data_IF_730594982321
#
_entry.id   IF_730594982321
#
_cell.length_a   1.000
_cell.length_b   1.000
_cell.length_c   1.000
_cell.angle_alpha   90.00
_cell.angle_beta   90.00
_cell.angle_gamma   90.00
#
_symmetry.space_group_name_H-M   'P 1'
#
loop_
_entity.id
_entity.type
_entity.pdbx_description
1 polymer ?
#
# COMPACT_ATOMS: atom_id res chain seq x y z
N UNK A 1 17.15 23.19 16.65
CA UNK A 1 17.77 23.33 15.53
C UNK A 1 16.80 22.93 13.95
N UNK A 2 16.61 23.42 13.87
CA UNK A 2 15.23 23.32 12.47
C UNK A 2 16.12 22.83 10.99
N UNK A 3 16.69 21.74 11.19
CA UNK A 3 17.18 21.18 9.73
C UNK A 3 15.93 21.09 8.78
N UNK A 4 16.06 22.37 8.20
CA UNK A 4 15.65 22.11 6.41
C UNK A 4 15.44 20.57 5.56
N UNK A 5 13.92 19.95 5.70
CA UNK A 5 14.21 19.42 5.00
C UNK A 5 13.42 19.20 3.51
N UNK A 6 14.62 19.31 2.84
CA UNK A 6 14.60 19.15 1.01
C UNK A 6 13.97 17.79 1.17
N UNK A 7 12.64 17.83 1.14
CA UNK A 7 11.88 16.44 0.63
C UNK A 7 11.90 16.57 -0.55
N UNK A 8 12.69 15.52 -1.21
CA UNK A 8 12.57 14.76 -2.74
C UNK A 8 11.36 14.83 -3.44
N UNK A 9 10.39 15.85 -4.32
CA UNK A 9 9.31 15.85 -4.66
C UNK A 9 8.75 14.68 -5.61
N UNK A 10 7.75 14.38 -4.93
CA UNK A 10 6.92 13.09 -5.84
C UNK A 10 7.45 13.04 -7.26
N UNK A 11 8.04 13.68 -7.64
CA UNK A 11 8.17 14.19 -9.52
C UNK A 11 9.30 12.73 -9.92
N UNK A 12 9.82 11.98 -8.81
CA UNK A 12 10.33 11.03 -9.09
C UNK A 12 9.85 9.30 -8.83
N UNK A 13 8.68 9.65 -8.53
CA UNK A 13 7.57 7.90 -8.34
C UNK A 13 7.51 7.60 -9.82
N UNK A 14 7.98 6.76 -10.28
CA UNK A 14 7.65 5.49 -11.68
C UNK A 14 6.76 4.32 -11.11
N UNK A 15 6.29 4.24 -11.96
CA UNK A 15 4.83 2.82 -11.74
C UNK A 15 5.54 1.50 -12.73
N UNK A 16 6.99 1.72 -13.72
CA UNK A 16 7.72 0.93 -14.10
C UNK A 16 6.96 -0.35 -14.87
N UNK A 17 5.31 0.77 -15.54
CA UNK A 17 4.36 -0.20 -16.30
C UNK A 17 4.09 -0.84 -15.50
N UNK A 18 3.63 -0.82 -14.33
CA UNK A 18 2.14 -0.87 -13.62
C UNK A 18 0.94 0.21 -14.41
N UNK A 19 -0.07 0.05 -14.34
CA UNK A 19 -1.22 0.84 -14.24
C UNK A 19 -1.54 1.80 -13.01
N UNK A 20 -1.67 1.23 -12.26
CA UNK A 20 -1.96 1.48 -10.61
C UNK A 20 -1.42 1.10 -9.90
N UNK A 21 -1.16 1.79 -8.43
CA UNK A 21 -0.16 1.58 -7.21
C UNK A 21 -0.83 1.81 -5.85
N UNK A 22 -1.23 1.26 -4.87
CA UNK A 22 -1.69 1.50 -4.29
C UNK A 22 -0.33 1.27 -2.80
N UNK A 23 -0.20 2.34 -2.24
CA UNK A 23 1.26 2.49 -1.02
C UNK A 23 0.63 2.23 0.49
N UNK A 24 0.66 1.89 1.59
CA UNK A 24 -0.05 2.16 2.54
C UNK A 24 1.40 1.85 3.64
N UNK A 25 1.60 2.49 4.26
CA UNK A 25 2.76 2.44 5.52
C UNK A 25 3.36 1.88 6.54
N UNK A 26 4.27 1.32 6.67
CA UNK A 26 4.10 0.38 8.12
C UNK A 26 3.53 1.02 9.19
N UNK A 27 3.87 1.91 9.61
CA UNK A 27 3.01 2.74 10.70
C UNK A 27 1.39 2.73 10.74
N UNK A 28 1.01 3.08 9.09
CA UNK A 28 -0.88 3.05 9.16
C UNK A 28 -1.16 0.92 9.19
N UNK A 29 -0.50 0.33 8.45
CA UNK A 29 -1.21 -0.90 9.06
C UNK A 29 -0.69 -1.06 10.58
N UNK A 30 1.03 -1.09 11.12
CA UNK A 30 0.51 -1.23 12.74
C UNK A 30 -0.70 -0.39 13.25
N UNK A 31 -1.05 0.90 12.80
CA UNK A 31 -2.32 1.65 13.73
C UNK A 31 -2.90 0.60 13.45
N UNK A 32 -3.36 -0.07 12.52
CA UNK A 32 -4.29 -0.54 11.93
C UNK A 32 -4.73 -2.24 13.19
N UNK A 33 -3.10 -2.40 13.05
CA UNK A 33 -3.50 -3.91 13.84
C UNK A 33 -3.25 -3.54 15.09
N UNK A 34 -3.23 -2.53 15.80
CA UNK A 34 -3.70 -1.99 16.72
C UNK A 34 -4.92 -1.48 17.10
N UNK A 35 -5.75 -0.95 16.16
CA UNK A 35 -7.02 -1.40 16.59
C UNK A 35 -7.62 -2.71 16.36
N UNK A 36 -7.37 -3.64 15.85
CA UNK A 36 -8.10 -4.95 15.67
C UNK A 36 -7.58 -5.69 16.95
N UNK A 37 -6.48 -5.18 17.28
CA UNK A 37 -6.16 -6.56 18.69
C UNK A 37 -6.69 -5.78 19.80
N UNK A 38 -6.53 -4.56 20.52
CA UNK A 38 -7.32 -3.55 21.25
C UNK A 38 -9.00 -3.80 21.33
N UNK A 39 -9.64 -4.11 20.41
CA UNK A 39 -10.89 -4.28 20.23
C UNK A 39 -10.94 -6.00 20.83
N UNK A 40 -9.84 -6.61 20.53
CA UNK A 40 -10.39 -8.42 21.13
C UNK A 40 -9.60 -8.62 21.90
N UNK A 41 -9.77 -8.91 23.12
CA UNK A 41 -9.06 -9.13 24.59
C UNK A 41 -8.63 -10.31 24.64
N UNK A 42 -9.06 -11.63 23.64
CA UNK A 42 -8.93 -12.57 23.59
C UNK A 42 -7.01 -13.20 22.70
N UNK A 43 -6.64 -12.16 21.92
CA UNK A 43 -5.93 -11.66 21.10
C UNK A 43 -4.57 -11.07 21.89
N UNK A 44 -5.16 -10.38 23.57
CA UNK A 44 -4.02 -9.74 24.30
C UNK A 44 -3.73 -10.47 25.18
N UNK A 45 -4.32 -11.61 25.56
CA UNK A 45 -3.99 -12.86 26.31
C UNK A 45 -2.85 -13.95 25.72
N UNK A 46 -1.87 -14.02 26.34
CA UNK A 46 -1.38 -15.38 25.67
C UNK A 46 -0.93 -16.80 26.94
N UNK A 47 -1.67 -17.16 26.77
CA UNK A 47 -2.36 -18.67 27.67
C UNK A 47 -1.71 -20.05 27.58
N UNK A 48 -0.42 -20.56 27.60
CA UNK A 48 0.16 -21.70 26.97
C UNK A 48 0.48 -22.20 28.18
N UNK A 49 0.00 -23.30 29.00
CA UNK A 49 0.35 -24.09 30.20
C UNK A 49 0.42 -25.42 29.66
N UNK A 50 1.41 -25.99 29.45
CA UNK A 50 1.10 -27.86 29.56
C UNK A 50 0.90 -28.34 31.14
N UNK A 51 0.32 -28.56 31.13
CA UNK A 51 -0.65 -29.11 32.50
C UNK A 51 0.10 -29.80 32.91
N UNK A 52 0.73 -31.03 32.23
CA UNK A 52 1.57 -32.12 33.20
C UNK A 52 2.81 -31.86 33.78
N UNK A 53 3.35 -30.52 33.29
CA UNK A 53 4.51 -30.73 33.57
C UNK A 53 4.91 -28.34 34.39
N UNK A 54 3.82 -28.25 34.37
CA UNK A 54 3.87 -26.72 35.56
C UNK A 54 4.52 -25.78 34.63
N UNK A 55 4.95 -26.24 33.35
CA UNK A 55 5.98 -25.32 32.30
C UNK A 55 4.78 -24.80 31.39
N UNK A 56 5.49 -23.63 31.02
CA UNK A 56 4.87 -22.60 29.83
C UNK A 56 4.90 -21.69 29.93
N UNK A 57 4.05 -20.59 29.09
CA UNK A 57 4.63 -19.30 28.47
C UNK A 57 3.02 -18.43 28.61
N UNK A 58 3.10 -17.80 29.46
CA UNK A 58 1.49 -17.03 30.15
C UNK A 58 1.80 -15.39 30.66
N UNK A 59 1.12 -14.41 29.44
CA UNK A 59 1.04 -12.95 29.66
C UNK A 59 0.02 -12.16 29.00
N UNK A 60 0.08 -11.19 29.68
CA UNK A 60 -0.76 -9.81 28.45
C UNK A 60 0.36 -9.29 27.62
N UNK A 61 -0.28 -9.47 26.51
CA UNK A 61 0.46 -8.68 25.30
C UNK A 61 0.13 -7.67 25.10
N UNK A 62 0.55 -6.28 24.53
CA UNK A 62 -0.08 -5.33 23.81
C UNK A 62 -0.13 -5.63 22.27
N UNK A 63 -0.68 -4.89 21.59
CA UNK A 63 -0.76 -5.02 20.13
C UNK A 63 0.63 -5.29 19.83
N UNK A 64 0.41 -6.50 18.54
CA UNK A 64 1.53 -7.11 17.23
C UNK A 64 2.13 -6.19 16.75
N UNK A 65 3.08 -6.16 16.33
CA UNK A 65 3.92 -5.27 15.34
C UNK A 65 4.32 -5.87 14.21
N UNK A 66 4.26 -5.13 12.94
CA UNK A 66 4.78 -5.56 11.80
C UNK A 66 5.67 -4.70 11.06
N UNK A 67 7.18 -5.00 10.89
CA UNK A 67 8.15 -4.81 10.36
C UNK A 67 8.27 -5.48 8.69
N UNK A 68 7.82 -4.71 7.90
CA UNK A 68 7.84 -4.99 6.16
C UNK A 68 9.38 -5.02 5.56
N UNK A 69 9.65 -5.67 5.10
CA UNK A 69 10.65 -6.19 4.80
C UNK A 69 11.01 -6.41 2.91
N UNK A 70 12.37 -6.14 2.07
CA UNK A 70 12.61 -6.94 1.00
C UNK A 70 13.73 -7.50 0.52
N UNK A 71 14.00 -8.30 1.82
CA UNK A 71 15.15 -9.29 1.51
C UNK A 71 15.48 -10.09 0.97
N UNK A 72 14.29 -10.69 1.76
CA UNK A 72 14.42 -12.76 1.10
C UNK A 72 12.87 -12.57 0.20
N UNK A 73 11.69 -12.25 0.38
CA UNK A 73 10.63 -12.27 -0.73
C UNK A 73 10.02 -10.92 -0.67
N UNK A 74 9.37 -10.67 -1.67
CA UNK A 74 8.37 -9.18 -1.34
C UNK A 74 6.97 -9.50 -0.68
N UNK A 75 7.17 -10.48 -0.60
CA UNK A 75 5.80 -10.98 -0.11
C UNK A 75 5.89 -10.97 1.25
N UNK A 76 6.98 -10.47 2.24
CA UNK A 76 6.93 -11.30 3.67
C UNK A 76 6.90 -9.97 5.08
N UNK A 77 6.89 -10.38 5.75
CA UNK A 77 7.23 -9.23 7.01
C UNK A 77 7.41 -10.15 7.92
N UNK A 78 8.44 -9.19 9.14
CA UNK A 78 8.49 -9.71 10.45
C UNK A 78 7.20 -9.17 11.56
N UNK A 79 6.74 -10.16 11.84
CA UNK A 79 5.21 -9.87 12.95
C UNK A 79 6.10 -10.28 14.43
N UNK A 80 5.60 -9.46 15.09
CA UNK A 80 6.36 -9.19 16.38
C UNK A 80 5.07 -9.45 17.74
N UNK A 81 5.36 -10.70 18.22
CA UNK A 81 4.21 -10.37 19.88
C UNK A 81 5.06 -10.07 20.53
N UNK A 82 4.28 -8.92 22.12
CA UNK A 82 5.03 -8.18 22.63
C UNK A 82 4.14 -8.40 23.95
N UNK A 83 5.13 -8.18 24.79
CA UNK A 83 4.70 -8.43 25.95
C UNK A 83 4.80 -7.61 27.11
N UNK A 84 3.99 -7.11 27.34
CA UNK A 84 3.75 -6.04 28.93
C UNK A 84 3.82 -6.87 30.07
N UNK A 85 3.56 -7.60 30.16
CA UNK A 85 3.53 -8.80 31.57
C UNK A 85 3.02 -10.36 31.47
N UNK A 86 4.05 -11.14 32.56
CA UNK A 86 3.34 -12.39 32.17
C UNK A 86 4.79 -13.19 33.04
N UNK A 87 4.88 -14.25 32.90
CA UNK A 87 5.76 -15.41 33.37
C UNK A 87 5.81 -16.16 32.03
N UNK A 88 7.14 -16.59 32.36
CA UNK A 88 7.56 -17.86 31.49
C UNK A 88 8.42 -18.99 32.83
N UNK A 89 7.61 -19.98 32.14
CA UNK A 89 8.00 -21.17 33.28
C UNK A 89 8.88 -22.03 32.79
N UNK A 90 10.11 -22.24 33.56
CA UNK A 90 10.23 -23.48 33.31
C UNK A 90 10.89 -24.30 34.51
N UNK A 91 11.40 -25.75 34.30
CA UNK A 91 11.31 -27.00 35.69
C UNK A 91 12.90 -27.13 35.04
N UNK A 92 13.56 -27.09 36.38
CA UNK A 92 14.69 -27.71 36.40
C UNK A 92 14.59 -29.27 37.42
N UNK A 93 15.46 -29.91 37.13
CA UNK A 93 15.58 -31.08 37.65
C UNK A 93 17.39 -30.89 37.92
N UNK A 94 16.92 -30.95 39.38
CA UNK A 94 18.34 -30.51 40.12
C UNK A 94 19.41 -31.60 39.57
N UNK A 95 20.64 -31.47 39.17
CA UNK A 95 21.90 -32.25 38.96
C UNK A 95 21.93 -33.42 39.84
N UNK A 96 22.11 -34.38 39.44
CA UNK A 96 22.30 -35.94 40.58
C UNK A 96 24.09 -35.23 41.12
N UNK A 97 24.25 -34.98 42.18
CA UNK A 97 25.78 -34.99 42.33
C UNK A 97 26.37 -36.67 41.85
N UNK A 98 27.33 -36.29 41.22
CA UNK A 98 28.13 -37.60 40.54
C UNK A 98 28.63 -39.03 41.57
N UNK A 99 28.40 -38.37 42.96
CA UNK A 99 29.06 -39.28 44.06
C UNK A 99 27.92 -39.35 44.70
N UNK A 100 26.69 -38.66 44.95
CA UNK A 100 25.01 -39.04 46.00
C UNK A 100 25.13 -40.50 45.88
N UNK A 101 24.53 -41.26 46.66
CA UNK A 101 23.85 -42.09 46.57
C UNK A 101 22.38 -42.05 46.41
N UNK A 102 22.07 -43.01 45.46
CA UNK A 102 20.40 -43.15 45.06
C UNK A 102 19.42 -43.09 46.28
N UNK A 103 18.54 -42.47 47.14
CA UNK A 103 17.57 -42.14 48.22
C UNK A 103 16.79 -43.38 47.35
N UNK A 104 16.25 -44.35 48.51
CA UNK A 104 14.92 -44.93 47.71
C UNK A 104 14.11 -44.45 49.23
N UNK A 105 12.60 -45.30 48.96
CA UNK A 105 11.36 -44.95 50.22
C UNK A 105 11.32 -45.81 50.70
N UNK A 106 10.11 -46.22 51.47
CA UNK A 106 10.16 -47.32 52.31
C UNK A 106 9.87 -48.50 51.39
N UNK A 107 9.57 -48.39 50.40
CA UNK A 107 8.84 -49.27 49.37
C UNK A 107 10.15 -49.75 48.59
N UNK A 108 11.05 -49.44 48.78
CA UNK A 108 12.31 -49.44 47.61
C UNK A 108 12.22 -48.60 46.21
N UNK A 109 11.44 -47.63 45.99
CA UNK A 109 11.58 -46.56 45.02
C UNK A 109 12.55 -45.88 44.91
N UNK A 110 13.03 -45.53 43.71
CA UNK A 110 14.01 -44.54 43.81
C UNK A 110 13.48 -42.87 43.74
N UNK A 111 13.67 -42.56 45.22
CA UNK A 111 13.09 -40.84 45.21
C UNK A 111 13.97 -40.11 44.03
N UNK A 112 13.39 -39.77 43.05
CA UNK A 112 13.89 -38.65 42.22
C UNK A 112 13.49 -37.28 42.98
N UNK A 113 14.51 -36.44 42.96
CA UNK A 113 14.94 -34.99 43.15
C UNK A 113 13.45 -34.22 42.67
N UNK A 114 12.77 -33.82 43.55
CA UNK A 114 11.49 -33.20 43.15
C UNK A 114 11.97 -32.11 42.32
N UNK A 115 11.86 -31.85 41.46
CA UNK A 115 11.93 -30.81 40.11
C UNK A 115 11.52 -28.97 40.49
N UNK A 116 12.43 -28.20 40.41
CA UNK A 116 12.52 -27.40 41.29
C UNK A 116 11.83 -26.29 39.72
N UNK A 117 10.60 -25.38 40.21
CA UNK A 117 9.92 -24.78 39.15
C UNK A 117 10.67 -23.09 39.22
N UNK A 118 11.24 -22.93 38.16
CA UNK A 118 11.82 -21.75 38.15
C UNK A 118 10.33 -20.85 37.45
N UNK A 119 10.26 -19.56 37.66
CA UNK A 119 10.20 -18.30 36.26
C UNK A 119 10.48 -17.42 36.55
N UNK A 120 10.51 -16.72 35.04
CA UNK A 120 10.65 -15.35 34.57
C UNK A 120 10.02 -14.14 34.20
N UNK A 121 10.39 -13.34 34.71
CA UNK A 121 8.75 -12.05 33.90
C UNK A 121 9.30 -11.95 32.24
N UNK A 122 8.69 -11.86 32.03
CA UNK A 122 8.05 -11.90 30.63
C UNK A 122 8.15 -10.22 29.88
N UNK A 123 7.88 -9.43 30.60
CA UNK A 123 7.76 -8.16 30.52
C UNK A 123 8.86 -7.59 29.80
N UNK A 124 8.52 -6.20 28.92
CA UNK A 124 9.41 -5.98 27.63
C UNK A 124 10.05 -6.79 26.75
N UNK A 125 8.92 -8.88 26.79
CA UNK A 125 9.86 -9.13 25.40
C UNK A 125 9.18 -9.43 24.50
N UNK A 126 9.72 -9.29 22.80
CA UNK A 126 9.04 -9.48 22.03
C UNK A 126 9.50 -10.69 21.27
N UNK A 127 8.65 -11.91 20.57
CA UNK A 127 8.86 -12.86 19.94
C UNK A 127 8.35 -12.52 18.12
N UNK A 128 9.64 -12.21 17.64
CA UNK A 128 9.82 -12.01 16.04
C UNK A 128 10.13 -13.09 15.30
N UNK A 129 9.11 -13.50 14.46
CA UNK A 129 8.91 -14.45 13.36
C UNK A 129 8.61 -14.29 12.33
N UNK A 130 9.46 -14.60 10.96
CA UNK A 130 8.76 -14.29 9.71
C UNK A 130 7.32 -14.69 8.97
N UNK A 131 6.16 -13.88 8.45
CA UNK A 131 4.94 -14.17 8.11
C UNK A 131 5.08 -13.51 6.49
N UNK A 132 4.14 -14.50 6.18
CA UNK A 132 3.97 -13.83 4.56
C UNK A 132 2.33 -13.37 4.33
N UNK A 133 2.24 -12.48 3.20
CA UNK A 133 1.36 -12.37 3.03
C UNK A 133 0.81 -13.11 2.10
N UNK A 134 -0.99 -13.66 2.51
CA UNK A 134 -1.50 -13.94 1.33
C UNK A 134 -2.96 -13.29 0.62
N UNK A 135 -3.09 -13.85 -0.47
CA UNK A 135 -4.51 -12.82 -1.11
C UNK A 135 -5.19 -13.74 -1.99
N UNK A 136 -6.36 -14.38 -0.78
CA UNK A 136 -7.20 -15.60 -1.17
C UNK A 136 -8.55 -14.58 -1.63
N UNK A 137 -9.01 -15.17 -2.87
CA UNK A 137 -10.35 -14.82 -2.94
C UNK A 137 -11.63 -15.79 -2.46
N UNK A 138 -12.49 -14.66 -1.60
CA UNK A 138 -13.24 -14.67 -0.79
C UNK A 138 -14.61 -15.51 -1.34
N UNK A 139 -14.81 -16.90 -0.83
CA UNK A 139 -16.04 -17.70 -1.82
C UNK A 139 -17.28 -16.38 -1.19
N UNK A 140 -17.42 -15.83 -0.24
CA UNK A 140 -18.38 -14.92 0.20
C UNK A 140 -17.92 -13.80 0.93
N UNK A 141 -18.53 -12.47 0.31
CA UNK A 141 -18.14 -10.91 1.03
C UNK A 141 -19.04 -10.92 2.49
N UNK A 142 -18.75 -10.55 3.33
CA UNK A 142 -19.54 -10.73 4.45
C UNK A 142 -20.70 -9.07 3.82
N UNK A 143 -21.24 -9.10 4.50
CA UNK A 143 -22.30 -7.83 4.37
C UNK A 143 -22.00 -6.61 4.61
N UNK A 144 -21.35 -6.88 5.56
CA UNK A 144 -20.82 -5.55 6.31
C UNK A 144 -19.51 -4.38 4.93
N UNK A 145 -19.12 -5.49 4.22
CA UNK A 145 -17.89 -5.17 2.90
C UNK A 145 -18.95 -4.99 1.82
N UNK A 146 -19.73 -6.18 1.58
CA UNK A 146 -20.42 -5.95 0.82
C UNK A 146 -21.25 -5.14 0.55
N UNK A 147 -21.84 -3.75 1.61
CA UNK A 147 -22.36 -3.01 1.12
C UNK A 147 -21.44 -1.81 1.15
N UNK A 148 -19.97 -2.12 1.13
CA UNK A 148 -18.82 -0.92 0.83
C UNK A 148 -18.52 -1.23 -1.24
N UNK A 149 -18.37 -2.90 -1.06
CA UNK A 149 -17.68 -3.29 -2.47
C UNK A 149 -18.70 -3.89 -3.16
N UNK A 150 -20.25 -3.27 -2.96
CA UNK A 150 -20.99 -3.72 -3.93
C UNK A 150 -21.13 -2.78 -5.33
N UNK A 151 -20.19 -3.16 -6.33
CA UNK A 151 -20.51 -2.42 -7.23
C UNK A 151 -21.10 -3.10 -8.42
N UNK A 152 -22.03 -2.40 -9.19
CA UNK A 152 -23.01 -3.38 -10.65
C UNK A 152 -22.08 -4.13 -11.36
N UNK A 153 -22.24 -5.53 -10.90
CA UNK A 153 -21.41 -6.46 -12.22
C UNK A 153 -20.32 -7.20 -11.52
N UNK A 154 -19.51 -8.33 -11.88
CA UNK A 154 -18.84 -9.30 -11.80
C UNK A 154 -17.31 -9.02 -11.39
N UNK A 155 -17.82 -8.15 -9.88
CA UNK A 155 -16.72 -8.23 -9.50
C UNK A 155 -16.34 -9.37 -8.52
N UNK A 156 -14.63 -9.56 -8.34
CA UNK A 156 -14.15 -10.40 -6.77
C UNK A 156 -13.87 -9.60 -5.87
N UNK A 157 -13.43 -9.67 -4.78
CA UNK A 157 -13.31 -9.56 -3.58
C UNK A 157 -11.89 -10.52 -2.72
N UNK A 158 -10.91 -10.26 -2.92
CA UNK A 158 -9.67 -11.30 -2.44
C UNK A 158 -9.37 -10.38 -0.73
N UNK A 159 -9.36 -11.04 -0.24
CA UNK A 159 -9.10 -10.72 1.41
C UNK A 159 -7.22 -10.70 1.46
N UNK A 160 -6.80 -9.79 1.88
CA UNK A 160 -5.64 -9.70 2.22
C UNK A 160 -5.41 -10.08 3.89
N UNK A 161 -4.24 -11.11 3.79
CA UNK A 161 -4.46 -11.96 4.84
C UNK A 161 -2.42 -12.11 5.76
N UNK A 162 -2.33 -12.13 6.49
CA UNK A 162 -1.51 -12.51 7.60
C UNK A 162 -1.31 -13.77 7.42
N UNK A 163 -0.32 -14.55 6.79
CA UNK A 163 -0.18 -16.38 6.43
C UNK A 163 0.73 -16.65 7.86
N UNK A 164 -0.07 -17.11 8.45
CA UNK A 164 0.34 -17.29 9.62
C UNK A 164 0.69 -19.14 9.63
N UNK A 165 0.22 -19.67 8.48
CA UNK A 165 0.20 -20.96 7.67
C UNK A 165 1.28 -21.52 8.32
N UNK A 166 0.08 -22.78 9.53
CA UNK A 166 0.31 -24.38 9.89
C UNK A 166 2.09 -23.92 10.65
N UNK A 167 1.94 -23.68 12.41
CA UNK A 167 2.94 -23.57 13.00
C UNK A 167 3.98 -24.00 12.88
N UNK A 168 4.15 -24.88 12.07
CA UNK A 168 5.56 -25.72 12.05
C UNK A 168 6.53 -25.15 10.71
N UNK A 169 5.78 -23.92 10.04
CA UNK A 169 6.70 -23.56 9.06
C UNK A 169 6.60 -22.17 9.64
N UNK A 170 6.73 -21.48 10.91
CA UNK A 170 7.23 -20.09 11.73
C UNK A 170 8.25 -20.05 11.70
N UNK A 171 9.25 -19.62 10.71
CA UNK A 171 10.81 -19.35 10.85
C UNK A 171 11.10 -18.35 11.82
N UNK A 172 10.99 -18.34 12.84
CA UNK A 172 11.97 -17.23 13.91
C UNK A 172 12.61 -16.96 13.74
N UNK A 173 12.59 -15.33 13.82
CA UNK A 173 13.59 -14.44 13.61
C UNK A 173 14.53 -14.31 15.18
N UNK A 174 15.58 -15.11 15.26
CA UNK A 174 15.79 -14.91 16.94
C UNK A 174 16.72 -13.44 16.66
N UNK A 175 17.08 -13.12 15.75
CA UNK A 175 17.89 -11.71 15.61
C UNK A 175 16.85 -10.53 16.16
N UNK A 176 15.63 -10.96 15.44
CA UNK A 176 14.54 -9.36 16.32
C UNK A 176 14.05 -9.96 17.05
N UNK A 177 14.07 -11.01 17.82
CA UNK A 177 13.41 -11.49 19.16
C UNK A 177 14.08 -10.80 20.24
N UNK A 178 13.80 -10.37 21.71
CA UNK A 178 13.94 -9.67 22.90
C UNK A 178 13.60 -10.11 23.69
N UNK A 179 14.16 -11.15 24.32
CA UNK A 179 14.14 -12.15 25.40
C UNK A 179 14.96 -11.74 26.79
N UNK A 180 14.73 -10.86 27.66
CA UNK A 180 15.58 -10.43 28.61
C UNK A 180 15.21 -11.25 29.50
N UNK A 181 16.78 -11.39 30.36
CA UNK A 181 16.29 -12.13 31.63
C UNK A 181 16.93 -14.18 31.35
N UNK A 182 16.94 -14.84 30.16
CA UNK A 182 16.99 -15.88 29.61
C UNK A 182 18.70 -16.16 29.77
N UNK A 183 18.90 -16.86 30.86
CA UNK A 183 20.19 -17.14 30.94
C UNK A 183 20.99 -17.74 30.07
N UNK A 184 22.31 -17.39 29.50
CA UNK A 184 23.00 -17.61 28.44
C UNK A 184 23.24 -19.18 28.19
N UNK A 185 22.96 -20.41 29.29
CA UNK A 185 23.03 -20.90 28.72
C UNK A 185 21.40 -21.89 28.82
N UNK A 186 20.62 -21.55 29.19
CA UNK A 186 19.47 -22.27 28.79
C UNK A 186 18.41 -21.46 27.57
N UNK A 187 19.50 -20.58 26.59
CA UNK A 187 18.71 -20.07 25.61
C UNK A 187 18.44 -20.55 24.86
N UNK A 188 19.51 -22.16 24.39
CA UNK A 188 18.94 -22.75 23.26
C UNK A 188 17.87 -23.68 23.75
N UNK A 189 17.32 -24.48 24.80
CA UNK A 189 16.44 -24.87 25.48
C UNK A 189 15.35 -24.25 25.54
N UNK A 190 15.54 -22.60 25.80
CA UNK A 190 14.44 -21.90 25.80
C UNK A 190 13.30 -21.20 24.59
N UNK A 191 14.63 -21.22 23.59
CA UNK A 191 14.26 -20.91 22.10
C UNK A 191 13.10 -22.24 21.81
N UNK A 192 13.62 -23.49 21.96
CA UNK A 192 12.95 -24.64 21.59
C UNK A 192 11.42 -24.42 22.25
N UNK A 193 11.52 -23.75 23.30
CA UNK A 193 9.57 -23.92 24.17
C UNK A 193 9.34 -23.26 23.71
N UNK A 194 9.70 -21.68 23.57
CA UNK A 194 9.12 -20.52 22.67
C UNK A 194 8.74 -20.84 21.53
N UNK A 195 9.30 -21.25 21.02
CA UNK A 195 8.96 -21.75 19.66
C UNK A 195 7.26 -22.59 19.94
N UNK A 196 7.81 -23.60 20.14
CA UNK A 196 6.55 -24.49 20.76
C UNK A 196 5.42 -23.90 21.27
N UNK A 197 5.40 -22.61 22.26
CA UNK A 197 4.64 -21.78 22.75
C UNK A 197 3.82 -21.08 21.51
N UNK A 198 4.47 -20.53 20.66
CA UNK A 198 3.81 -19.68 19.87
C UNK A 198 3.75 -19.95 18.76
N UNK A 199 3.62 -21.64 18.59
CA UNK A 199 3.20 -22.45 17.88
C UNK A 199 1.26 -23.01 18.21
N UNK A 200 1.56 -23.05 19.84
CA UNK A 200 0.42 -23.27 19.93
C UNK A 200 -0.46 -22.51 20.40
N UNK A 201 0.01 -20.91 20.80
CA UNK A 201 -0.94 -20.03 20.75
C UNK A 201 -1.52 -19.61 19.62
N UNK A 202 -0.71 -19.61 18.76
CA UNK A 202 -1.19 -19.26 17.08
C UNK A 202 -2.07 -20.68 16.65
N UNK A 203 -1.67 -21.87 16.80
CA UNK A 203 -2.86 -22.82 16.76
C UNK A 203 -4.71 -22.39 17.41
N UNK A 204 -4.10 -22.02 19.06
CA UNK A 204 -5.31 -22.07 19.30
C UNK A 204 -6.15 -20.48 18.85
N UNK A 205 -5.62 -19.37 18.56
CA UNK A 205 -5.94 -18.22 18.08
C UNK A 205 -5.90 -17.80 17.35
N UNK A 206 -4.83 -17.60 16.58
CA UNK A 206 -4.71 -16.87 15.25
C UNK A 206 -5.21 -17.65 13.52
N UNK A 207 -4.82 -18.83 14.64
CA UNK A 207 -5.35 -19.81 12.79
C UNK A 207 -7.10 -20.72 13.10
N UNK A 208 -7.15 -20.21 14.38
CA UNK A 208 -8.76 -20.50 14.14
C UNK A 208 -9.73 -19.41 13.36
N UNK A 209 -10.57 -20.28 12.60
CA UNK A 209 -11.54 -19.44 11.83
C UNK A 209 -12.59 -18.29 12.49
N UNK A 210 -11.87 -16.58 11.52
CA UNK A 210 -12.22 -15.69 12.13
C UNK A 210 -11.52 -14.31 11.63
N UNK A 211 -11.58 -13.21 11.64
CA UNK A 211 -10.99 -11.65 10.90
C UNK A 211 -9.83 -11.35 11.86
N UNK A 212 -9.19 -12.51 12.37
CA UNK A 212 -8.21 -11.97 13.61
C UNK A 212 -6.74 -11.43 12.75
N UNK A 213 -6.47 -12.89 11.33
CA UNK A 213 -5.60 -12.47 10.60
C UNK A 213 -5.87 -11.44 8.94
N UNK A 214 -6.89 -10.37 9.17
CA UNK A 214 -7.10 -9.86 7.75
C UNK A 214 -6.76 -8.78 8.01
N UNK A 215 -5.91 -8.12 7.15
CA UNK A 215 -5.22 -6.49 6.79
C UNK A 215 -5.89 -6.12 5.85
N UNK A 216 -7.07 -6.16 5.26
CA UNK A 216 -7.57 -5.89 4.22
C UNK A 216 -8.32 -6.66 2.84
N UNK A 217 -8.81 -5.63 1.97
CA UNK A 217 -9.35 -6.28 1.05
C UNK A 217 -9.06 -5.47 -0.23
N UNK A 218 -8.84 -5.79 -0.96
CA UNK A 218 -8.84 -5.96 -2.24
C UNK A 218 -10.12 -6.22 -3.37
N UNK A 219 -10.12 -5.17 -4.14
CA UNK A 219 -11.75 -5.67 -5.46
C UNK A 219 -11.06 -5.36 -6.73
N UNK A 220 -11.14 -6.74 -7.58
CA UNK A 220 -11.11 -6.69 -8.71
C UNK A 220 -12.24 -7.35 -9.64
N UNK A 221 -11.68 -6.98 -11.04
CA UNK A 221 -12.57 -7.73 -12.38
C UNK A 221 -12.56 -9.07 -12.12
N UNK A 222 -13.85 -9.81 -12.45
CA UNK A 222 -13.43 -11.31 -12.91
C UNK A 222 -12.96 -11.18 -13.96
N UNK A 223 -12.42 -12.49 -14.27
CA UNK A 223 -11.72 -12.47 -15.57
C UNK A 223 -13.15 -12.62 -16.86
N UNK A 224 -13.21 -12.48 -18.25
CA UNK A 224 -14.41 -12.58 -18.74
C UNK A 224 -14.96 -14.00 -18.92
N UNK A 225 -16.38 -14.59 -19.08
CA UNK A 225 -16.41 -15.97 -19.06
C UNK A 225 -16.03 -16.25 -20.82
N UNK A 226 -16.17 -17.33 -20.89
CA UNK A 226 -16.00 -18.15 -22.17
C UNK A 226 -16.94 -17.56 -23.53
N UNK A 227 -16.09 -17.22 -24.34
CA UNK A 227 -17.27 -16.26 -26.06
C UNK A 227 -16.64 -15.00 -25.19
N UNK A 228 -16.72 -14.09 -24.25
CA UNK A 228 -16.54 -12.63 -23.78
C UNK A 228 -15.69 -12.31 -24.03
N UNK A 229 -15.39 -10.89 -25.17
CA UNK A 229 -14.15 -10.33 -24.75
C UNK A 229 -13.91 -9.65 -23.40
N UNK A 230 -12.95 -8.95 -23.12
CA UNK A 230 -12.54 -8.00 -21.51
C UNK A 230 -13.36 -6.41 -21.73
N UNK A 231 -13.39 -6.32 -23.55
CA UNK A 231 -14.24 -5.11 -23.23
C UNK A 231 -16.00 -5.40 -22.73
N UNK A 232 -16.14 -6.47 -23.30
CA UNK A 232 -18.06 -7.01 -22.83
C UNK A 232 -18.17 -6.58 -21.35
N UNK A 233 -17.26 -7.43 -20.73
CA UNK A 233 -17.40 -7.65 -19.42
C UNK A 233 -16.65 -6.01 -18.43
N UNK A 234 -15.89 -5.85 -19.38
CA UNK A 234 -15.78 -4.43 -18.37
C UNK A 234 -17.05 -2.84 -18.75
N UNK A 235 -17.56 -3.25 -20.11
CA UNK A 235 -18.86 -2.36 -20.30
C UNK A 235 -20.25 -2.61 -19.33
N UNK A 236 -20.27 -4.29 -18.95
CA UNK A 236 -21.26 -4.46 -18.38
C UNK A 236 -21.16 -3.98 -16.86
N UNK A 237 -19.60 -4.23 -16.36
CA UNK A 237 -19.67 -3.28 -15.07
C UNK A 237 -19.63 -2.18 -14.67
N UNK A 238 -19.37 -1.38 -16.00
CA UNK A 238 -19.52 -0.13 -15.91
C UNK A 238 -20.11 0.50 -17.20
N UNK A 239 -21.06 0.33 -17.02
CA UNK A 239 -21.90 0.73 -19.00
C UNK A 239 -22.32 2.29 -18.77
N UNK A 240 -22.30 3.07 -17.92
CA UNK A 240 -22.05 4.74 -18.29
C UNK A 240 -21.16 5.86 -18.07
N UNK A 241 -20.29 4.94 -17.81
CA UNK A 241 -18.87 5.64 -17.27
C UNK A 241 -17.22 4.99 -17.63
N UNK A 242 -16.40 6.10 -17.74
CA UNK A 242 -15.02 5.68 -17.93
C UNK A 242 -14.31 4.99 -16.44
N UNK A 243 -13.78 3.78 -16.12
CA UNK A 243 -13.44 3.27 -15.23
C UNK A 243 -12.31 2.52 -15.84
N UNK A 244 -11.25 2.48 -14.96
CA UNK A 244 -10.21 1.69 -14.78
C UNK A 244 -10.03 0.80 -13.36
N UNK A 245 -10.75 0.25 -13.58
CA UNK A 245 -10.66 -0.88 -12.24
C UNK A 245 -9.82 -1.71 -12.55
N UNK A 246 -8.84 -2.31 -11.29
CA UNK A 246 -7.78 -3.41 -11.13
C UNK A 246 -8.97 -4.48 -12.00
N UNK A 247 -8.28 -5.62 -12.78
CA UNK A 247 -8.62 -6.60 -13.50
C UNK A 247 -7.18 -7.88 -13.00
N UNK A 248 -6.15 -7.26 -12.00
CA UNK A 248 -5.31 -7.70 -11.39
C UNK A 248 -4.71 -7.08 -10.87
N UNK A 249 -4.53 -7.52 -10.15
CA UNK A 249 -3.53 -7.44 -8.37
C UNK A 249 -2.77 -8.47 -7.60
N UNK A 250 -1.60 -7.51 -7.26
CA UNK A 250 -0.66 -8.33 -6.96
C UNK A 250 0.16 -7.01 -5.32
N UNK A 251 -0.18 -8.01 -4.51
CA UNK A 251 1.29 -7.60 -3.46
C UNK A 251 2.36 -7.75 -3.62
N UNK A 252 2.73 -6.85 -2.86
CA UNK A 252 4.22 -6.37 -2.78
C UNK A 252 4.73 -5.75 -1.47
N UNK A 253 5.83 -5.65 -1.02
CA UNK A 253 6.51 -4.99 0.16
C UNK A 253 7.87 -4.36 -0.59
N UNK A 254 8.20 -2.89 -0.02
CA UNK A 254 9.29 -2.03 -0.17
C UNK A 254 9.93 -1.14 0.83
N UNK A 255 11.45 -1.70 1.42
CA UNK A 255 11.73 -0.94 1.89
C UNK A 255 11.88 0.25 1.70
N UNK A 256 11.46 1.93 2.46
CA UNK A 256 12.28 2.90 2.02
C UNK A 256 13.58 3.24 1.92
N UNK A 257 13.81 3.91 1.11
CA UNK A 257 15.15 4.05 0.89
C UNK A 257 15.41 5.51 0.23
N UNK A 258 15.67 6.46 1.23
CA UNK A 258 15.20 8.23 0.98
C UNK A 258 16.51 8.59 0.25
N UNK A 259 17.77 8.02 0.46
CA UNK A 259 19.12 8.12 -0.22
C UNK A 259 19.48 7.43 -1.43
N UNK A 260 17.99 6.44 -1.99
CA UNK A 260 18.54 6.19 -2.88
C UNK A 260 19.34 4.64 -2.76
N UNK A 261 19.56 4.04 -1.84
CA UNK A 261 20.57 3.44 -1.58
C UNK A 261 20.06 1.90 -0.79
N UNK A 262 20.38 1.05 -1.56
CA UNK A 262 19.44 -0.14 -0.09
C UNK A 262 20.43 -0.34 0.47
N UNK A 263 21.48 -0.14 1.37
CA UNK A 263 21.83 -0.21 2.10
C UNK A 263 21.45 0.55 3.28
N UNK A 264 20.63 1.64 3.11
CA UNK A 264 19.65 2.59 4.44
C UNK A 264 18.53 2.14 5.29
N UNK A 265 18.34 0.58 4.47
CA UNK A 265 16.56 0.25 4.95
C UNK A 265 17.00 -0.44 6.30
N UNK A 266 15.90 0.10 7.26
CA UNK A 266 15.90 -0.67 8.44
C UNK A 266 14.33 -0.78 8.20
N UNK A 267 14.19 -2.00 8.96
CA UNK A 267 12.83 -2.88 9.24
C UNK A 267 11.90 -2.15 9.68
N UNK A 268 13.19 -1.46 11.09
CA UNK A 268 11.77 -0.51 11.67
C UNK A 268 11.43 0.76 11.08
N UNK A 269 12.05 1.14 9.71
CA UNK A 269 11.33 2.35 9.25
C UNK A 269 10.02 1.79 8.70
N UNK A 270 9.07 3.35 10.05
CA UNK A 270 7.51 3.64 9.40
C UNK A 270 7.08 3.55 8.23
N UNK A 271 7.89 4.24 7.05
CA UNK A 271 8.04 4.93 5.87
C UNK A 271 7.97 3.06 4.56
N UNK A 272 8.26 2.55 5.35
CA UNK A 272 8.64 1.01 4.62
C UNK A 272 6.91 0.55 4.00
N UNK A 273 6.91 0.26 3.01
CA UNK A 273 5.97 0.44 2.16
C UNK A 273 5.11 -0.91 1.77
N UNK A 274 3.83 -1.60 1.93
CA UNK A 274 3.23 -2.59 1.31
C UNK A 274 2.48 -2.28 0.36
N UNK A 275 2.49 -2.75 -1.08
CA UNK A 275 2.20 -2.50 -2.26
C UNK A 275 1.25 -3.28 -3.05
N UNK A 276 -0.09 -2.61 -3.24
CA UNK A 276 -1.21 -3.08 -4.40
C UNK A 276 -0.60 -3.16 -5.66
N UNK A 277 0.52 -3.67 -6.36
CA UNK A 277 0.14 -3.02 -7.88
C UNK A 277 -0.79 -3.65 -8.68
N UNK A 278 -1.51 -2.85 -9.94
CA UNK A 278 -2.63 -2.92 -10.64
C UNK A 278 -2.44 -3.37 -11.67
N UNK A 279 -3.09 -3.90 -12.31
CA UNK A 279 -3.10 -3.66 -14.02
C UNK A 279 -4.69 -3.94 -14.40
N UNK A 280 -5.17 -2.75 -15.65
CA UNK A 280 -6.08 -2.78 -15.55
C UNK A 280 -6.54 -3.11 -17.44
N UNK A 281 -7.80 -3.66 -17.37
CA UNK A 281 -8.46 -3.78 -19.24
C UNK A 281 -7.98 -4.90 -19.23
N UNK A 282 -7.59 -5.89 -18.27
CA UNK A 282 -7.56 -7.54 -18.68
C UNK A 282 -5.57 -7.56 -19.19
N UNK A 283 -5.22 -6.83 -18.85
CA UNK A 283 -3.64 -6.53 -19.28
C UNK A 283 -2.74 -7.58 -18.20
N UNK A 284 -1.87 -8.44 -19.17
CA UNK A 284 -0.61 -9.44 -17.95
C UNK A 284 -0.56 -8.50 -17.14
N UNK A 285 -0.36 -9.39 -15.89
CA UNK A 285 0.85 -8.66 -14.59
C UNK A 285 1.96 -8.55 -14.98
N UNK A 286 2.58 -7.56 -14.61
CA UNK A 286 4.34 -7.89 -15.00
C UNK A 286 5.10 -8.87 -14.21
N UNK A 287 5.65 -9.66 -14.31
CA UNK A 287 6.67 -10.60 -13.57
C UNK A 287 7.85 -10.57 -13.13
N UNK A 288 7.66 -8.59 -13.16
CA UNK A 288 9.03 -8.12 -12.15
C UNK A 288 8.21 -7.69 -11.11
N UNK A 289 9.00 -7.34 -9.98
CA UNK A 289 8.60 -6.26 -9.06
C UNK A 289 8.54 -4.87 -8.91
N UNK A 290 8.14 -4.04 -8.61
CA UNK A 290 8.20 -2.47 -8.55
C UNK A 290 9.50 -2.19 -7.60
N UNK A 291 10.39 -1.67 -8.29
CA UNK A 291 11.90 -1.32 -7.82
C UNK A 291 11.15 0.10 -7.48
N UNK A 292 12.24 0.34 -6.03
CA UNK A 292 12.18 1.76 -5.30
C UNK A 292 12.65 2.74 -6.31
N UNK A 293 11.61 3.46 -6.29
CA UNK A 293 12.21 5.10 -7.58
C UNK A 293 11.69 6.32 -6.77
N UNK A 294 11.55 6.18 -5.71
CA UNK A 294 10.49 7.74 -5.18
C UNK A 294 10.03 7.03 -3.83
N UNK A 295 9.79 8.19 -2.78
CA UNK A 295 9.06 8.25 -1.49
C UNK A 295 7.41 8.09 -1.73
N UNK A 296 7.14 7.09 -1.13
CA UNK A 296 5.19 6.82 -1.74
C UNK A 296 4.63 7.43 -0.37
N UNK A 297 5.40 8.03 0.78
CA UNK A 297 4.97 8.80 2.09
C UNK A 297 5.40 10.31 1.96
N UNK A 298 4.47 11.14 2.73
CA UNK A 298 4.78 12.44 3.44
C UNK A 298 4.14 13.18 3.93
N UNK A 299 4.75 13.59 5.05
CA UNK A 299 3.58 14.67 6.11
C UNK A 299 2.49 13.85 6.44
N UNK A 300 2.40 12.78 7.40
CA UNK A 300 1.98 12.32 7.84
C UNK A 300 1.04 11.05 7.00
N UNK A 301 1.00 11.51 5.48
CA UNK A 301 0.23 10.80 4.88
C UNK A 301 0.31 9.11 5.23
N UNK A 302 -0.34 7.95 5.82
CA UNK A 302 -0.26 6.87 5.53
C UNK A 302 -0.27 5.94 4.37
N UNK A 303 -1.06 6.23 3.54
CA UNK A 303 -1.20 5.62 2.13
C UNK A 303 -1.28 6.76 1.52
N UNK A 304 -1.10 6.18 -0.09
CA UNK A 304 -0.85 6.84 -1.21
C UNK A 304 -1.50 5.73 -2.63
N UNK A 305 -2.05 6.89 -3.72
CA UNK A 305 -2.50 5.95 -4.53
C UNK A 305 -2.02 7.05 -5.85
N UNK A 306 -0.79 5.94 -6.70
CA UNK A 306 -0.48 6.58 -8.09
C UNK A 306 -1.34 5.95 -9.37
N UNK A 307 -1.34 6.61 -10.23
CA UNK A 307 -2.00 6.23 -11.50
C UNK A 307 -0.91 6.49 -12.93
N UNK A 308 -0.61 5.62 -13.87
CA UNK A 308 -0.09 5.77 -14.78
C UNK A 308 -0.47 7.14 -15.52
N UNK A 309 0.78 7.87 -16.42
CA UNK A 309 0.32 8.62 -17.30
C UNK A 309 -0.76 8.04 -18.28
N UNK A 310 -0.31 6.64 -18.96
CA UNK A 310 -1.39 6.36 -20.20
C UNK A 310 -2.89 6.44 -19.40
N UNK A 311 -2.65 5.79 -18.46
CA UNK A 311 -4.70 5.49 -17.87
C UNK A 311 -4.79 7.07 -17.54
N UNK A 312 -3.70 8.18 -16.89
CA UNK A 312 -4.56 9.08 -16.77
C UNK A 312 -4.74 10.23 -17.62
N UNK A 313 -3.90 10.62 -18.57
CA UNK A 313 -3.83 11.11 -19.52
C UNK A 313 -4.57 10.80 -20.76
N UNK A 314 -4.13 9.89 -21.29
CA UNK A 314 -4.82 9.05 -22.55
C UNK A 314 -5.72 8.27 -22.40
N UNK A 315 -6.40 7.71 -21.54
CA UNK A 315 -7.53 7.46 -21.26
C UNK A 315 -8.44 8.21 -20.76
N UNK A 316 -8.45 8.86 -19.40
CA UNK A 316 -9.26 9.60 -18.53
C UNK A 316 -9.51 10.91 -19.24
N UNK A 317 -8.60 11.93 -19.19
CA UNK A 317 -8.19 12.89 -19.08
C UNK A 317 -8.48 13.30 -20.89
N UNK A 318 -8.05 12.73 -21.90
CA UNK A 318 -8.12 13.25 -23.30
C UNK A 318 -9.89 12.81 -23.40
N UNK A 319 -10.23 12.00 -23.03
CA UNK A 319 -11.57 11.44 -23.35
C UNK A 319 -12.65 12.54 -22.28
N UNK A 320 -12.32 13.28 -21.09
CA UNK A 320 -13.17 13.90 -20.82
C UNK A 320 -13.12 15.35 -21.54
N UNK A 321 -11.73 15.31 -22.00
CA UNK A 321 -11.30 16.53 -22.84
C UNK A 321 -12.57 16.21 -24.30
N UNK A 322 -12.92 15.25 -24.76
CA UNK A 322 -13.24 15.06 -25.62
C UNK A 322 -14.37 15.90 -26.44
N UNK A 323 -15.39 16.24 -24.89
CA UNK A 323 -16.72 17.03 -24.97
C UNK A 323 -15.72 18.61 -25.07
N UNK A 324 -14.73 18.91 -25.00
CA UNK A 324 -13.89 20.19 -25.11
C UNK A 324 -13.82 20.48 -26.60
N UNK A 325 -13.65 19.29 -27.36
CA UNK A 325 -12.91 19.31 -28.62
C UNK A 325 -13.81 19.04 -29.62
N UNK A 326 -15.16 19.51 -28.89
CA UNK A 326 -16.39 19.41 -30.20
C UNK A 326 -17.03 20.54 -30.45
N UNK A 327 -16.42 21.79 -29.58
CA UNK A 327 -16.67 23.28 -29.76
C UNK A 327 -15.45 24.23 -30.05
N UNK A 328 -15.60 25.10 -31.05
CA UNK A 328 -14.64 25.74 -31.67
C UNK A 328 -14.28 26.70 -30.22
N UNK A 329 -13.04 26.83 -29.88
CA UNK A 329 -12.37 27.73 -28.62
C UNK A 329 -12.54 29.15 -29.29
N UNK A 330 -12.81 30.27 -28.79
CA UNK A 330 -12.52 30.98 -29.11
C UNK A 330 -11.99 31.72 -28.18
N UNK A 331 -10.89 31.52 -27.74
CA UNK A 331 -9.57 31.81 -26.78
C UNK A 331 -9.34 33.66 -27.13
N UNK A 332 -9.55 34.22 -26.73
CA UNK A 332 -9.24 35.71 -26.91
C UNK A 332 -7.73 35.43 -26.23
N UNK A 333 -6.98 36.14 -26.89
CA UNK A 333 -5.51 35.73 -26.82
C UNK A 333 -5.07 34.53 -26.53
N UNK A 334 -5.09 33.68 -28.18
CA UNK A 334 -4.12 32.93 -28.10
C UNK A 334 -2.58 33.34 -28.55
N UNK A 335 -1.63 32.29 -28.06
CA UNK A 335 -0.43 32.61 -28.41
C UNK A 335 0.05 31.85 -29.35
N UNK A 336 0.74 32.48 -30.06
CA UNK A 336 0.86 32.36 -31.66
C UNK A 336 2.69 31.52 -31.53
N UNK A 337 2.80 30.23 -31.90
CA UNK A 337 4.00 29.67 -32.40
C UNK A 337 4.05 29.77 -33.70
N UNK A 338 5.26 30.43 -34.66
CA UNK A 338 5.31 29.43 -35.65
C UNK A 338 6.62 28.44 -35.17
N UNK A 339 6.29 27.13 -35.11
CA UNK A 339 6.94 26.01 -35.79
C UNK A 339 8.07 26.26 -36.98
N UNK A 340 9.63 26.80 -36.75
CA UNK A 340 10.18 26.96 -37.61
C UNK A 340 10.77 24.94 -37.40
N UNK A 341 10.67 24.30 -38.79
CA UNK A 341 11.29 22.91 -38.77
C UNK A 341 13.51 23.20 -38.68
N UNK A 342 13.26 23.04 -36.83
CA UNK A 342 14.45 22.83 -36.57
C UNK A 342 15.00 21.71 -35.94
N UNK A 343 15.21 20.06 -35.91
CA UNK A 343 14.85 19.63 -34.61
C UNK A 343 16.04 19.45 -33.28
N UNK A 344 17.49 20.23 -33.68
CA UNK A 344 18.32 20.08 -33.21
C UNK A 344 18.15 20.64 -31.61
N UNK A 345 17.86 21.91 -30.85
CA UNK A 345 17.32 22.90 -29.93
C UNK A 345 16.35 22.49 -29.07
N UNK A 346 16.33 21.82 -28.36
CA UNK A 346 14.76 21.90 -27.45
C UNK A 346 14.82 22.56 -26.64
N UNK A 347 14.92 24.41 -26.56
CA UNK A 347 15.12 25.14 -25.62
C UNK A 347 13.33 25.65 -25.72
N UNK A 348 12.65 26.13 -24.91
CA UNK A 348 11.49 27.04 -24.89
C UNK A 348 12.10 28.15 -24.11
N UNK A 349 11.31 29.62 -24.91
CA UNK A 349 11.39 30.50 -24.91
C UNK A 349 10.30 31.20 -24.87
N UNK A 350 9.48 31.47 -24.00
CA UNK A 350 7.77 32.66 -24.29
C UNK A 350 8.41 33.59 -24.63
N UNK A 351 7.50 34.28 -25.77
CA UNK A 351 6.75 35.82 -25.58
C UNK A 351 5.34 35.67 -26.61
N UNK A 352 4.64 37.11 -26.09
CA UNK A 352 3.66 37.33 -26.39
C UNK A 352 3.32 37.50 -27.64
N UNK A 353 2.01 37.29 -28.52
CA UNK A 353 1.41 37.90 -29.44
C UNK A 353 0.04 37.62 -29.98
N UNK A 354 -0.64 37.92 -30.78
CA UNK A 354 -2.21 38.43 -30.44
C UNK A 354 -3.18 37.39 -31.25
N UNK A 355 -4.38 37.32 -31.17
CA UNK A 355 -5.22 36.45 -30.53
C UNK A 355 -5.64 35.45 -32.17
N UNK A 356 -5.25 34.01 -31.94
CA UNK A 356 -5.49 33.65 -33.05
C UNK A 356 -6.78 32.32 -33.23
N UNK A 357 -7.76 32.48 -34.42
CA UNK A 357 -8.46 30.92 -33.95
C UNK A 357 -7.69 29.53 -33.86
N UNK A 358 -7.60 29.15 -32.87
CA UNK A 358 -7.04 27.23 -33.00
C UNK A 358 -8.01 26.16 -32.50
N UNK A 359 -7.85 25.18 -33.42
CA UNK A 359 -8.26 23.96 -33.57
C UNK A 359 -7.40 23.11 -32.36
N UNK A 360 -8.19 22.18 -31.46
CA UNK A 360 -7.32 21.33 -30.60
C UNK A 360 -7.89 20.07 -31.05
N UNK A 361 -7.04 19.11 -31.88
CA UNK A 361 -7.47 18.04 -32.30
C UNK A 361 -6.88 16.66 -31.24
N UNK A 362 -7.64 16.07 -30.32
CA UNK A 362 -6.76 14.81 -29.22
C UNK A 362 -7.28 13.65 -29.91
N UNK A 363 -6.19 13.07 -30.25
CA UNK A 363 -6.36 11.63 -31.13
C UNK A 363 -5.79 10.22 -29.77
N UNK A 364 -6.97 9.59 -29.87
CA UNK A 364 -6.57 8.83 -28.37
C UNK A 364 -5.56 7.48 -29.31
N UNK A 365 -5.32 7.22 -28.35
CA UNK A 365 -3.72 6.35 -28.88
C UNK A 365 -2.15 6.39 -29.27
N UNK A 366 -1.85 7.77 -29.15
CA UNK A 366 -0.48 7.79 -29.03
C UNK A 366 0.19 8.78 -28.53
N UNK A 367 -0.55 9.48 -27.52
CA UNK A 367 -0.79 10.72 -26.69
C UNK A 367 -1.14 11.81 -27.06
N UNK A 368 -1.16 12.76 -26.47
CA UNK A 368 -1.62 14.43 -27.08
C UNK A 368 -0.92 15.15 -27.79
N UNK A 369 -2.06 15.24 -28.83
CA UNK A 369 -0.85 15.95 -29.87
C UNK A 369 -1.86 17.34 -30.00
N UNK A 370 -1.44 18.14 -30.33
CA UNK A 370 -2.13 19.73 -30.74
C UNK A 370 -1.88 19.82 -31.66
N UNK A 371 -2.85 19.38 -32.16
CA UNK A 371 -2.82 20.29 -33.80
C UNK A 371 -3.50 21.56 -33.97
N UNK A 372 -2.13 23.10 -34.08
CA UNK A 372 -2.98 24.20 -34.20
C UNK A 372 -2.89 24.35 -35.98
N UNK A 373 -4.27 24.83 -36.35
CA UNK A 373 -4.52 25.44 -37.40
C UNK A 373 -4.94 26.78 -37.55
N UNK A 374 -3.77 27.96 -37.77
CA UNK A 374 -4.22 29.35 -37.94
C UNK A 374 -5.06 29.22 -39.32
N UNK A 375 -6.38 29.74 -38.74
CA UNK A 375 -7.44 30.83 -40.11
C UNK A 375 -7.63 32.09 -39.62
N UNK A 376 -6.30 32.65 -40.67
CA UNK A 376 -6.49 34.01 -41.30
C UNK A 376 -7.80 34.39 -42.18
N UNK A 377 -8.48 34.70 -41.46
CA UNK A 377 -9.96 35.57 -42.22
C UNK A 377 -10.40 37.19 -42.35
N UNK A 378 -8.89 37.78 -41.54
CA UNK A 378 -9.23 39.02 -42.28
C UNK A 378 -7.59 39.68 -42.14
N UNK A 379 -7.12 39.07 -43.50
CA UNK A 379 -6.05 39.50 -44.67
C UNK A 379 -6.76 41.02 -45.34
N UNK A 380 -7.64 42.13 -44.87
CA UNK A 380 -7.74 43.23 -44.87
C UNK A 380 -6.27 43.58 -45.33
N UNK A 381 -5.66 44.03 -46.27
CA UNK A 381 -4.21 44.78 -46.46
C UNK A 381 -4.39 46.50 -45.72
N UNK A 382 -4.00 46.67 -44.97
CA UNK A 382 -4.10 48.15 -44.71
C UNK A 382 -3.19 48.29 -45.54
N UNK A 383 -3.66 49.26 -46.62
CA UNK A 383 -3.51 50.26 -47.79
C UNK A 383 -3.45 51.75 -47.03
N UNK A 384 -3.12 52.43 -46.41
CA UNK A 384 -2.57 54.15 -46.62
C UNK A 384 -4.10 55.09 -46.13
N UNK A 385 -3.51 56.16 -46.37
CA UNK A 385 -3.42 56.95 -44.55
C UNK A 385 -4.69 58.24 -45.00
N UNK A 386 -5.41 58.84 -43.38
CA UNK A 386 -5.74 60.09 -43.07
C UNK A 386 -6.38 60.01 -41.17
N UNK A 387 -5.86 60.67 -40.89
CA UNK A 387 -6.26 62.03 -40.53
C UNK A 387 -7.42 61.59 -39.11
N UNK A 388 -6.97 61.57 -38.02
CA UNK A 388 -7.43 61.96 -36.36
C UNK A 388 -8.88 63.12 -36.72
N UNK A 389 -10.16 62.99 -35.96
CA UNK A 389 -10.77 63.69 -36.02
C UNK A 389 -11.09 63.30 -34.41
N UNK A 390 -10.79 64.24 -33.34
CA UNK A 390 -11.44 64.60 -32.20
C UNK A 390 -12.89 64.29 -31.94
N UNK A 391 -13.34 64.08 -30.98
CA UNK A 391 -15.03 64.18 -30.56
C UNK A 391 -15.36 65.39 -30.33
N UNK A 392 -16.71 65.67 -30.72
CA UNK A 392 -17.64 66.33 -29.25
C UNK A 392 -18.94 66.33 -29.30
N UNK A 393 -19.51 65.74 -27.95
CA UNK A 393 -20.67 66.60 -27.43
C UNK A 393 -22.38 65.24 -27.89
N UNK A 394 -22.57 64.55 -26.86
CA UNK A 394 -24.07 64.39 -26.98
C UNK A 394 -25.06 65.86 -26.03
N UNK A 395 -25.96 65.91 -26.64
CA UNK A 395 -26.91 66.40 -25.82
C UNK A 395 -28.61 66.48 -25.94
N UNK A 396 -29.65 66.05 -25.40
CA UNK A 396 -30.71 65.16 -25.15
C UNK A 396 -32.16 65.97 -25.97
N UNK A 397 -32.78 64.57 -26.50
CA UNK A 397 -34.00 64.44 -26.72
C UNK A 397 -34.88 65.86 -26.79
N UNK A 398 -36.07 65.89 -27.71
CA UNK A 398 -37.16 66.87 -27.86
C UNK A 398 -38.18 66.06 -28.91
N UNK A 399 -38.72 65.36 -28.05
CA UNK A 399 -40.47 64.85 -28.74
C UNK A 399 -40.83 66.43 -29.86
N UNK A 400 -41.94 65.51 -30.74
CA UNK A 400 -42.24 66.64 -32.16
C UNK A 400 -43.12 65.51 -33.56
N UNK A 401 -44.13 65.62 -33.12
CA UNK A 401 -44.87 64.49 -34.12
C UNK A 401 -45.17 65.03 -35.63
N UNK A 402 -46.37 64.38 -36.65
CA UNK A 402 -45.22 63.92 -37.80
C UNK A 402 -46.55 65.04 -39.11
N UNK A 403 -45.89 65.44 -39.85
CA UNK A 403 -46.50 65.73 -41.10
C UNK A 403 -45.45 64.91 -42.63
#
# INVERSE_FOLDING_TARGET
MAGAVDSPSRLGLTLQGFHQVIALSQANVNESLEYHFANNKKLCNFDVLFANKGYGLKGKMSSPTIALIDIEAADQAIFSLNFESGKYFWVEFPELDPGAEPLFDEDGLLILPTPKKESLSVAGWSLAFLVHFSVEKMATVPSGIRSMVELPGSYSVEQLMIDFGTADLIKFSWKHCVIPGVPEEKLATGRADIERFVGAYLNDVLLKPGNHNILGYAVKIDPPSHGQTGQDQLQKVAPVGRYFPPTSVRLQTINHRPDGNATSSSASNDHNAMLFTEMTQFHTMLTKDLQWSGNWFYDGIGGTMAISRGIFVDQYLAEELRVVGVQNWNLANVVSRKLSDNPQHGDWVLKMGQPDMGNIVLTAGHGLEIHHKSFDTNSVKWTSPAKWLVGERLVPTSIGQPH
#
